data_IF_575714429924
#
_entry.id   IF_575714429924
#
_cell.length_a   1.000
_cell.length_b   1.000
_cell.length_c   1.000
_cell.angle_alpha   90.00
_cell.angle_beta   90.00
_cell.angle_gamma   90.00
#
_symmetry.space_group_name_H-M   'P 1'
#
loop_
_entity.id
_entity.type
_entity.pdbx_description
1 polymer ?
#
# COMPACT_ATOMS: atom_id res chain seq x y z
N UNK A 1 -27.16 9.28 -1.73
CA UNK A 1 -26.31 8.58 -0.92
C UNK A 1 -25.42 9.25 -0.29
N UNK A 2 -25.17 9.54 0.92
CA UNK A 2 -24.12 10.41 1.07
C UNK A 2 -23.02 10.01 0.54
N UNK A 3 -22.05 10.98 0.34
CA UNK A 3 -20.41 10.91 0.39
C UNK A 3 -19.94 10.28 0.68
N UNK A 4 -18.85 9.47 0.11
CA UNK A 4 -18.13 8.24 1.07
C UNK A 4 -17.16 9.04 2.10
N UNK A 5 -16.98 9.06 2.85
CA UNK A 5 -15.38 9.10 4.10
C UNK A 5 -14.36 8.21 3.78
N UNK A 6 -13.44 8.72 3.38
CA UNK A 6 -12.16 8.04 2.93
C UNK A 6 -11.03 8.09 3.91
N UNK A 7 -10.53 7.80 4.56
CA UNK A 7 -9.11 7.85 5.20
C UNK A 7 -8.21 7.19 4.35
N UNK A 8 -7.09 8.30 3.92
CA UNK A 8 -5.68 8.01 3.45
C UNK A 8 -4.07 7.96 3.70
N UNK A 9 -3.75 7.48 3.60
CA UNK A 9 -2.08 7.37 3.89
C UNK A 9 -1.28 6.87 3.13
N UNK A 10 -0.03 6.99 3.18
CA UNK A 10 1.40 5.92 2.07
C UNK A 10 2.83 6.07 3.14
N UNK A 11 3.76 5.60 2.33
CA UNK A 11 4.67 5.66 3.15
C UNK A 11 5.81 6.56 2.03
N UNK A 12 5.50 7.31 1.22
CA UNK A 12 6.50 7.78 0.27
C UNK A 12 6.26 9.47 1.43
N UNK A 13 5.86 9.65 1.90
CA UNK A 13 5.12 11.11 2.73
C UNK A 13 3.87 12.03 2.64
N UNK A 14 3.47 12.71 3.26
CA UNK A 14 2.21 13.99 2.55
C UNK A 14 2.63 14.43 1.49
N UNK A 15 3.65 14.65 1.00
CA UNK A 15 3.99 15.88 0.26
C UNK A 15 4.55 14.93 -1.43
N UNK A 16 4.31 14.01 -1.35
CA UNK A 16 4.55 12.90 -2.41
C UNK A 16 3.81 13.06 -3.59
N UNK A 17 3.75 13.02 -4.78
CA UNK A 17 2.74 12.67 -5.97
C UNK A 17 1.98 12.11 -6.33
N UNK A 18 2.13 10.88 -5.38
CA UNK A 18 1.21 9.61 -5.84
C UNK A 18 0.10 10.04 -4.81
N UNK A 19 0.37 10.58 -3.31
CA UNK A 19 -0.93 10.70 -2.45
C UNK A 19 -1.49 11.83 -2.76
N UNK A 20 -0.82 12.92 -3.35
CA UNK A 20 -1.64 14.13 -3.59
C UNK A 20 -2.23 13.72 -5.17
N UNK A 21 -2.08 13.63 -6.17
CA UNK A 21 -2.56 12.83 -7.23
C UNK A 21 -3.80 11.82 -6.73
N UNK A 22 -3.90 11.07 -5.86
CA UNK A 22 -5.19 10.40 -5.03
C UNK A 22 -6.08 11.68 -4.61
N UNK A 23 -5.76 12.21 -3.51
CA UNK A 23 -6.51 13.44 -3.20
C UNK A 23 -7.15 14.08 -4.40
N UNK A 24 -6.69 15.06 -5.61
CA UNK A 24 -7.31 15.79 -6.08
C UNK A 24 -7.91 14.65 -6.98
N UNK A 25 -8.28 13.47 -7.23
CA UNK A 25 -8.80 12.03 -7.67
C UNK A 25 -10.19 12.52 -7.25
N UNK A 26 -9.58 11.94 -5.63
CA UNK A 26 -10.83 11.26 -5.31
C UNK A 26 -11.55 12.28 -4.59
N UNK A 27 -11.22 14.30 -4.12
CA UNK A 27 -11.98 15.09 -3.27
C UNK A 27 -13.35 15.59 -4.07
N UNK A 28 -13.42 15.47 -5.61
CA UNK A 28 -15.05 15.53 -6.11
C UNK A 28 -16.24 14.43 -6.06
N UNK A 29 -15.72 13.32 -5.16
CA UNK A 29 -16.94 12.10 -5.20
C UNK A 29 -16.29 11.91 -3.49
N UNK A 30 -15.76 12.08 -2.87
CA UNK A 30 -15.48 11.68 -1.51
C UNK A 30 -15.23 12.66 -0.46
N UNK A 31 -15.53 12.76 0.81
CA UNK A 31 -14.84 13.57 2.30
C UNK A 31 -13.89 12.53 2.47
N UNK A 32 -12.57 13.42 2.39
CA UNK A 32 -11.24 12.55 2.82
C UNK A 32 -10.60 13.21 4.11
N UNK A 33 -10.01 11.79 5.05
CA UNK A 33 -9.17 12.60 5.62
C UNK A 33 -8.01 12.05 5.29
N UNK A 34 -6.65 12.90 5.07
CA UNK A 34 -5.20 12.32 5.04
C UNK A 34 -4.47 12.64 6.20
N UNK A 35 -3.91 11.48 6.62
CA UNK A 35 -2.80 11.51 7.88
C UNK A 35 -1.77 10.54 6.97
N UNK A 36 -0.31 11.12 6.89
CA UNK A 36 0.48 10.63 6.22
C UNK A 36 1.85 10.98 7.25
N UNK A 37 2.64 10.04 7.22
CA UNK A 37 4.28 10.62 7.31
C UNK A 37 4.70 11.32 7.04
N UNK A 38 5.70 12.59 7.81
CA UNK A 38 6.14 13.88 7.65
C UNK A 38 7.64 13.60 6.62
N UNK A 39 8.26 12.62 5.96
CA UNK A 39 9.26 12.00 5.66
C UNK A 39 8.66 11.05 5.06
N UNK A 40 9.79 10.04 3.90
CA UNK A 40 9.41 9.03 3.16
C UNK A 40 10.04 7.92 4.41
N UNK A 41 9.27 6.67 4.20
CA UNK A 41 9.20 5.56 5.34
C UNK A 41 8.65 4.34 4.61
N UNK A 42 9.46 4.43 3.16
CA UNK A 42 9.80 3.18 1.81
C UNK A 42 10.88 2.08 3.18
N UNK A 43 10.00 0.87 2.81
CA UNK A 43 10.69 -0.68 3.21
C UNK A 43 10.11 -0.81 4.97
N UNK A 44 9.25 0.24 5.54
CA UNK A 44 9.33 -0.30 7.03
C UNK A 44 8.03 -0.76 6.83
N UNK A 45 7.53 -1.59 5.74
CA UNK A 45 6.69 -2.62 6.44
C UNK A 45 5.21 -2.55 7.15
N UNK A 46 4.86 -3.35 8.08
CA UNK A 46 3.60 -2.91 9.16
C UNK A 46 4.59 -2.17 10.07
N UNK A 47 5.59 -2.10 9.90
CA UNK A 47 6.00 -1.25 11.76
C UNK A 47 5.21 -0.47 12.33
N UNK A 48 5.73 -0.35 13.91
CA UNK A 48 4.87 0.54 14.83
C UNK A 48 5.91 1.50 15.56
N UNK A 49 6.06 2.48 15.88
CA UNK A 49 6.79 3.59 16.40
C UNK A 49 6.49 2.89 17.99
N UNK A 50 7.17 2.04 18.89
CA UNK A 50 6.60 1.58 20.06
C UNK A 50 7.96 2.38 20.99
N UNK A 51 9.06 2.95 20.58
CA UNK A 51 10.09 3.44 21.50
C UNK A 51 9.95 4.61 21.98
N UNK A 52 8.91 5.72 20.94
CA UNK A 52 9.16 7.39 20.78
C UNK A 52 7.77 7.57 20.90
N UNK A 53 7.67 8.64 21.32
CA UNK A 53 6.24 9.46 21.17
C UNK A 53 6.28 9.46 19.92
N UNK A 54 4.85 9.62 18.66
CA UNK A 54 4.65 10.12 18.05
C UNK A 54 3.81 11.53 17.65
N UNK A 55 3.72 12.51 16.78
CA UNK A 55 3.38 13.83 17.07
C UNK A 55 2.63 13.59 15.58
N UNK A 56 1.67 14.73 15.53
CA UNK A 56 1.14 15.02 13.96
C UNK A 56 0.92 16.64 14.30
N UNK A 57 0.51 17.33 12.64
CA UNK A 57 0.05 18.46 12.47
C UNK A 57 -0.55 18.72 11.78
N UNK A 58 -1.98 18.98 11.72
CA UNK A 58 -2.63 19.29 10.64
C UNK A 58 -2.07 20.26 9.78
N UNK A 59 -2.04 20.09 8.53
CA UNK A 59 -1.50 21.27 7.38
C UNK A 59 -2.57 21.93 6.65
N UNK A 60 -4.03 21.08 6.32
CA UNK A 60 -4.53 22.19 5.57
C UNK A 60 -5.86 20.88 6.37
N UNK A 61 -7.38 22.27 6.19
CA UNK A 61 -8.66 21.64 7.07
C UNK A 61 -9.68 22.83 5.69
N UNK A 62 -10.30 22.54 5.04
CA UNK A 62 -11.82 22.58 4.39
C UNK A 62 -12.69 21.66 4.27
N UNK A 63 -14.31 22.01 4.21
CA UNK A 63 -15.47 21.05 3.72
C UNK A 63 -14.73 20.15 3.14
N UNK A 64 -15.18 18.93 3.34
CA UNK A 64 -14.36 17.72 2.84
C UNK A 64 -12.96 17.17 3.25
N UNK A 65 -12.05 17.88 3.34
CA UNK A 65 -10.38 17.48 3.25
C UNK A 65 -10.15 18.20 4.09
N UNK A 66 -9.63 17.13 5.31
CA UNK A 66 -8.29 17.71 6.16
C UNK A 66 -7.16 16.73 6.25
N UNK A 67 -5.88 17.22 6.07
CA UNK A 67 -4.60 16.92 5.74
C UNK A 67 -4.09 17.12 6.48
N UNK A 68 -3.19 15.52 7.41
CA UNK A 68 -2.65 15.75 8.76
C UNK A 68 -0.97 14.89 8.42
N UNK A 69 -0.35 15.97 8.66
CA UNK A 69 1.12 15.24 8.51
C UNK A 69 1.70 14.18 9.99
N UNK A 70 2.15 13.35 9.95
CA UNK A 70 2.44 12.58 11.20
C UNK A 70 4.50 12.12 11.62
N UNK A 71 4.99 12.10 12.33
CA UNK A 71 6.33 11.65 12.64
C UNK A 71 6.30 10.23 12.89
N UNK A 72 5.36 9.39 12.74
CA UNK A 72 5.60 8.08 12.58
C UNK A 72 5.30 7.36 11.54
N UNK A 73 5.17 6.19 11.79
CA UNK A 73 5.14 5.04 10.14
C UNK A 73 3.96 5.17 9.50
N UNK A 74 3.87 4.29 8.22
CA UNK A 74 2.14 4.61 7.45
C UNK A 74 1.16 3.81 8.55
N UNK A 75 1.55 2.87 9.79
CA UNK A 75 0.55 2.37 10.42
C UNK A 75 0.44 3.22 11.46
N UNK A 76 1.09 4.17 11.72
CA UNK A 76 0.79 4.81 13.21
C UNK A 76 0.34 6.04 13.01
N UNK A 77 0.38 5.95 11.26
CA UNK A 77 -1.21 7.16 10.53
C UNK A 77 -2.53 6.84 10.61
N UNK A 78 -2.47 5.41 10.28
CA UNK A 78 -3.80 4.82 10.61
C UNK A 78 -4.18 4.81 12.20
N UNK A 79 -3.10 4.34 12.54
CA UNK A 79 -3.79 4.27 14.28
C UNK A 79 -4.35 5.52 14.92
N UNK A 80 -3.55 6.53 14.28
CA UNK A 80 -3.88 8.16 14.90
C UNK A 80 -4.91 8.39 14.60
N UNK A 81 -5.54 7.95 13.42
CA UNK A 81 -6.59 8.71 12.51
C UNK A 81 -7.48 8.01 13.40
N UNK A 82 -7.63 6.53 13.21
CA UNK A 82 -8.81 6.19 13.81
C UNK A 82 -8.94 5.94 15.23
N UNK A 83 -8.42 6.37 15.74
CA UNK A 83 -8.12 6.49 17.25
C UNK A 83 -8.86 7.67 17.87
N UNK A 84 -8.07 8.96 16.85
CA UNK A 84 -8.30 10.34 17.41
C UNK A 84 -8.92 11.43 16.27
N UNK A 85 -8.24 11.27 15.26
CA UNK A 85 -9.03 11.79 14.19
C UNK A 85 -10.28 12.27 13.21
N UNK A 86 -10.68 10.54 13.16
CA UNK A 86 -12.31 10.53 12.35
C UNK A 86 -13.61 11.10 13.20
N UNK A 87 -14.32 11.33 12.66
CA UNK A 87 -15.69 12.11 13.25
C UNK A 87 -16.72 11.12 13.08
N UNK A 88 -16.27 10.34 11.94
CA UNK A 88 -17.70 9.35 11.87
C UNK A 88 -16.57 7.94 11.37
N UNK A 89 -17.08 7.23 11.07
CA UNK A 89 -16.61 5.46 10.34
C UNK A 89 -16.16 5.55 9.17
N UNK A 90 -15.27 5.42 8.46
CA UNK A 90 -14.25 5.11 7.06
C UNK A 90 -15.38 4.75 6.48
N UNK A 91 -15.16 4.58 5.21
CA UNK A 91 -15.93 3.60 4.22
C UNK A 91 -15.11 2.63 3.68
N UNK A 92 -13.90 3.45 3.61
CA UNK A 92 -12.44 2.81 2.97
C UNK A 92 -11.52 3.25 3.37
N UNK A 93 -10.33 2.74 4.15
CA UNK A 93 -8.93 3.12 4.03
C UNK A 93 -8.19 2.55 2.73
N UNK A 94 -7.56 3.68 2.48
CA UNK A 94 -6.50 3.77 0.93
C UNK A 94 -5.36 4.20 1.13
N UNK A 95 -4.33 3.14 1.42
CA UNK A 95 -2.90 3.10 1.27
C UNK A 95 -2.21 3.73 -0.38
N UNK A 96 -1.65 4.41 -0.57
CA UNK A 96 -1.06 5.21 -1.80
C UNK A 96 -1.17 6.38 -2.36
N UNK A 97 -0.99 6.92 -3.26
CA UNK A 97 -0.83 6.19 -4.86
C UNK A 97 1.37 5.57 -4.29
N UNK A 98 1.41 4.01 -4.22
CA UNK A 98 3.25 4.22 -4.28
C UNK A 98 3.88 4.21 -5.46
N UNK A 99 5.24 4.99 -5.53
CA UNK A 99 6.01 4.95 -6.21
C UNK A 99 6.75 3.30 -6.34
N UNK A 100 6.22 2.73 -7.26
CA UNK A 100 7.09 1.00 -7.33
C UNK A 100 5.60 0.46 -6.98
N UNK A 101 6.34 -1.37 -7.30
CA UNK A 101 4.90 -2.11 -7.35
C UNK A 101 5.55 -2.41 -5.70
N UNK A 102 4.00 -3.44 -5.58
CA UNK A 102 3.99 -4.17 -4.29
C UNK A 102 3.81 -5.44 -4.57
N UNK A 103 3.46 -5.74 -5.42
CA UNK A 103 3.66 -7.32 -6.38
C UNK A 103 4.19 -8.28 -5.27
N UNK A 104 3.94 -9.26 -5.58
CA UNK A 104 4.99 -10.31 -5.03
C UNK A 104 5.02 -10.17 -3.96
N UNK A 105 6.85 -10.91 -3.23
CA UNK A 105 7.19 -10.33 -1.97
C UNK A 105 7.37 -9.40 -1.61
N UNK A 106 7.08 -7.91 -2.34
CA UNK A 106 7.29 -6.94 -2.38
C UNK A 106 5.85 -6.75 -1.22
N UNK A 107 4.90 -6.95 -1.65
CA UNK A 107 3.82 -6.94 -0.27
C UNK A 107 4.25 -6.62 1.23
N UNK A 108 4.96 -7.87 1.41
CA UNK A 108 6.03 -7.71 2.72
C UNK A 108 6.96 -6.61 3.43
N UNK A 109 7.11 -6.18 2.68
CA UNK A 109 8.05 -4.69 2.80
C UNK A 109 7.50 -3.62 2.49
N UNK A 110 6.38 -3.32 2.20
CA UNK A 110 5.68 -2.21 1.84
C UNK A 110 4.68 -1.35 3.30
N UNK A 111 5.17 -0.54 3.02
CA UNK A 111 4.49 0.75 4.04
C UNK A 111 2.91 0.89 3.64
N UNK A 112 2.85 1.40 2.11
CA UNK A 112 1.45 1.16 1.78
C UNK A 112 0.54 0.27 1.91
N UNK A 113 0.99 -0.83 1.73
CA UNK A 113 0.28 -2.32 1.95
C UNK A 113 0.33 -2.94 3.62
N UNK A 114 0.84 -2.16 4.44
CA UNK A 114 0.98 -1.66 5.98
C UNK A 114 0.17 -0.75 6.15
N UNK A 115 -0.43 -0.01 5.89
CA UNK A 115 -1.91 1.05 5.86
C UNK A 115 -2.68 0.00 5.32
N UNK A 116 -2.98 -0.57 4.33
CA UNK A 116 -4.33 -1.22 4.00
C UNK A 116 -4.66 -2.82 5.21
N UNK A 117 -3.45 -3.09 5.27
CA UNK A 117 -2.89 -4.05 6.11
C UNK A 117 -3.74 -3.88 8.06
N UNK A 118 -3.57 -2.74 8.42
CA UNK A 118 -4.06 -2.16 9.64
C UNK A 118 -5.27 -1.67 9.47
N UNK A 119 -5.56 -1.09 8.32
CA UNK A 119 -7.09 -0.37 8.30
C UNK A 119 -8.08 -2.14 8.61
N UNK A 120 -7.76 -3.34 7.62
CA UNK A 120 -8.09 -4.30 7.48
C UNK A 120 -8.71 -5.03 9.17
N UNK A 121 -7.23 -4.92 9.59
CA UNK A 121 -7.01 -5.86 11.10
C UNK A 121 -8.00 -4.86 11.65
N UNK A 122 -8.16 -3.65 11.88
CA UNK A 122 -9.41 -2.81 12.45
C UNK A 122 -10.73 -3.00 11.92
N UNK A 123 -11.28 -3.92 11.08
CA UNK A 123 -12.27 -4.27 10.67
C UNK A 123 -12.73 -3.18 9.46
N UNK A 124 -11.56 -2.77 9.11
CA UNK A 124 -12.16 -1.58 8.05
C UNK A 124 -11.97 -2.19 6.65
N UNK A 125 -12.76 -2.29 5.36
CA UNK A 125 -12.62 -2.19 3.83
C UNK A 125 -11.15 -1.51 3.61
N UNK A 126 -10.27 -2.24 3.19
CA UNK A 126 -9.17 -1.63 2.83
C UNK A 126 -8.15 -1.70 1.18
N UNK A 127 -7.40 -0.76 0.85
CA UNK A 127 -7.11 -1.07 -0.36
C UNK A 127 -5.63 -0.41 -0.54
N UNK A 128 -4.67 -1.03 -1.09
CA UNK A 128 -3.15 -0.40 -1.33
C UNK A 128 -3.48 -0.24 -2.93
N UNK A 129 -3.12 0.90 -3.20
CA UNK A 129 -2.46 1.23 -4.71
C UNK A 129 -1.31 1.71 -4.80
N UNK A 130 -0.58 1.10 -5.95
CA UNK A 130 0.71 1.26 -6.40
C UNK A 130 1.03 1.20 -7.64
N UNK A 131 1.78 2.20 -8.26
CA UNK A 131 2.27 2.32 -9.75
C UNK A 131 3.96 2.12 -9.72
N UNK A 132 3.65 0.85 -10.92
CA UNK A 132 5.09 0.11 -10.85
C UNK A 132 6.06 1.11 -11.96
N UNK A 133 6.10 2.51 -11.47
CA UNK A 133 7.20 3.37 -11.85
C UNK A 133 8.02 3.86 -10.79
N UNK A 134 9.18 4.01 -10.62
CA UNK A 134 9.89 4.87 -9.32
C UNK A 134 10.51 5.95 -9.79
N UNK A 135 9.93 6.41 -11.06
CA UNK A 135 10.83 7.91 -11.14
C UNK A 135 10.07 8.87 -10.45
N UNK A 136 10.80 9.64 -10.74
CA UNK A 136 10.30 11.01 -9.79
C UNK A 136 9.53 11.83 -10.69
N UNK A 137 9.47 11.72 -11.53
CA UNK A 137 8.41 12.24 -12.96
C UNK A 137 7.45 11.03 -13.11
N UNK A 138 7.08 10.16 -12.63
CA UNK A 138 6.16 9.05 -12.90
C UNK A 138 4.79 9.61 -12.80
N UNK A 139 4.05 9.62 -14.13
CA UNK A 139 2.75 9.75 -15.00
C UNK A 139 1.32 8.99 -13.93
N UNK A 140 0.55 9.89 -13.13
CA UNK A 140 -0.10 9.15 -12.54
C UNK A 140 -1.85 9.20 -13.32
N UNK A 141 -1.53 10.06 -14.20
CA UNK A 141 -3.00 10.36 -15.02
C UNK A 141 -3.85 9.16 -15.54
N UNK A 142 -3.00 8.36 -15.97
CA UNK A 142 -3.71 6.83 -16.76
C UNK A 142 -4.67 6.19 -15.57
N UNK A 143 -4.03 6.09 -14.53
CA UNK A 143 -4.88 5.69 -13.27
C UNK A 143 -6.05 6.12 -12.60
N UNK A 144 -6.39 7.56 -12.66
CA UNK A 144 -7.79 8.43 -12.52
C UNK A 144 -9.17 7.62 -12.34
N UNK A 145 -9.64 7.13 -13.58
CA UNK A 145 -10.84 6.67 -13.93
C UNK A 145 -10.68 5.19 -13.17
N UNK A 146 -9.48 4.36 -13.25
CA UNK A 146 -9.55 2.83 -12.66
C UNK A 146 -9.62 3.21 -10.84
N UNK A 147 -8.59 3.92 -10.51
CA UNK A 147 -8.90 4.39 -8.94
C UNK A 147 -10.34 4.42 -9.02
N UNK A 148 -10.88 5.69 -9.79
CA UNK A 148 -12.56 6.11 -9.10
C UNK A 148 -13.33 4.92 -9.02
N UNK A 149 -13.19 3.78 -10.05
CA UNK A 149 -14.25 2.54 -10.42
C UNK A 149 -13.68 1.66 -9.37
N UNK A 150 -12.77 1.44 -9.04
CA UNK A 150 -12.05 0.49 -7.82
C UNK A 150 -12.29 0.76 -6.68
N UNK A 151 -12.50 2.25 -6.25
CA UNK A 151 -13.12 2.58 -4.88
C UNK A 151 -14.26 2.75 -4.76
N UNK A 152 -15.35 2.89 -5.60
CA UNK A 152 -16.69 2.46 -5.12
C UNK A 152 -16.94 0.90 -5.30
N UNK A 153 -16.51 -0.22 -6.19
CA UNK A 153 -16.39 -1.66 -6.27
C UNK A 153 -15.61 -1.75 -5.15
N UNK A 154 -14.68 -1.23 -4.47
CA UNK A 154 -14.17 -1.71 -2.87
C UNK A 154 -15.50 -1.71 -1.89
N UNK A 155 -15.99 -0.72 -1.84
CA UNK A 155 -16.70 0.33 -0.82
C UNK A 155 -17.97 -0.64 -1.10
N UNK A 156 -18.83 -0.80 -1.66
CA UNK A 156 -20.08 -1.87 -2.46
C UNK A 156 -19.46 -3.66 -2.36
N UNK A 157 -18.14 -3.78 -2.17
CA UNK A 157 -18.04 -5.61 -1.83
C UNK A 157 -18.42 -5.69 -1.01
N UNK A 158 -17.83 -4.88 -0.07
CA UNK A 158 -17.89 -5.26 1.71
C UNK A 158 -17.00 -5.79 2.07
N UNK A 159 -15.43 -5.99 2.20
CA UNK A 159 -14.23 -6.83 2.60
C UNK A 159 -14.82 -7.88 3.71
N UNK A 160 -14.49 -9.41 3.00
CA UNK A 160 -14.39 -10.04 4.74
C UNK A 160 -13.26 -9.51 6.05
N UNK A 161 -13.53 -9.50 6.45
CA UNK A 161 -12.71 -9.50 7.86
C UNK A 161 -10.99 -10.17 7.45
N UNK A 162 -10.24 -9.28 8.18
CA UNK A 162 -8.67 -9.46 7.62
C UNK A 162 -8.21 -10.07 6.62
N UNK A 163 -9.12 -8.92 5.65
CA UNK A 163 -8.66 -9.16 4.04
C UNK A 163 -8.68 -7.91 3.42
N UNK A 164 -7.65 -7.37 2.41
CA UNK A 164 -7.39 -6.06 1.99
C UNK A 164 -7.20 -6.50 0.44
N UNK A 165 -7.37 -5.29 -0.21
CA UNK A 165 -6.69 -5.60 -1.80
C UNK A 165 -5.67 -4.65 -2.14
N UNK A 166 -4.45 -5.52 -2.49
CA UNK A 166 -3.32 -4.71 -3.27
C UNK A 166 -3.64 -4.85 -4.45
N UNK A 167 -3.41 -3.81 -4.97
CA UNK A 167 -3.64 -3.42 -6.40
C UNK A 167 -2.49 -2.54 -7.37
N UNK A 168 -1.96 -3.48 -8.24
CA UNK A 168 -0.95 -2.38 -8.68
C UNK A 168 -0.57 -2.45 -10.38
N UNK A 169 -0.48 -1.17 -10.90
CA UNK A 169 -0.75 -0.44 -11.83
C UNK A 169 0.36 -0.78 -12.53
N UNK A 170 0.26 -1.25 -13.71
CA UNK A 170 1.82 -1.59 -14.66
C UNK A 170 2.50 -0.13 -15.44
N UNK A 171 3.39 0.11 -15.87
CA UNK A 171 3.87 1.64 -16.24
C UNK A 171 3.38 1.27 -17.84
N UNK A 172 2.36 1.80 -18.18
CA UNK A 172 1.68 2.09 -18.91
C UNK A 172 0.88 3.10 -19.13
N UNK A 173 0.99 3.69 -20.40
CA UNK A 173 -0.20 4.93 -20.51
C UNK A 173 -1.62 4.60 -20.96
N UNK A 174 -1.71 2.91 -21.25
CA UNK A 174 -3.12 2.86 -21.20
C UNK A 174 -3.13 1.35 -21.06
N UNK A 175 -4.08 0.77 -19.75
CA UNK A 175 -4.14 -0.65 -19.42
C UNK A 175 -5.12 -1.27 -20.48
N UNK A 176 -4.53 -2.52 -20.57
CA UNK A 176 -5.17 -4.05 -21.10
C UNK A 176 -6.33 -4.35 -20.26
N UNK A 177 -6.94 -4.12 -19.36
CA UNK A 177 -7.92 -4.61 -18.15
C UNK A 177 -7.58 -4.57 -16.59
N UNK A 178 -8.37 -5.32 -15.98
CA UNK A 178 -7.61 -5.70 -15.04
C UNK A 178 -8.26 -6.76 -14.61
N UNK A 179 -6.86 -7.69 -13.77
CA UNK A 179 -6.73 -9.26 -13.44
C UNK A 179 -6.69 -9.68 -12.11
N UNK A 180 -7.65 -10.46 -11.59
CA UNK A 180 -7.44 -10.80 -10.15
C UNK A 180 -6.31 -12.00 -10.63
N UNK A 181 -5.57 -11.83 -9.58
CA UNK A 181 -4.53 -12.59 -9.20
C UNK A 181 -4.21 -12.99 -7.79
N UNK A 182 -3.41 -13.85 -7.68
CA UNK A 182 -2.57 -14.52 -6.51
C UNK A 182 -1.10 -13.91 -6.96
N UNK A 183 -0.88 -13.89 -5.27
CA UNK A 183 0.81 -13.45 -5.21
C UNK A 183 1.46 -14.15 -5.99
N UNK A 184 2.70 -13.52 -6.55
CA UNK A 184 3.60 -14.15 -7.51
C UNK A 184 4.55 -14.98 -6.61
N UNK A 185 5.17 -16.18 -6.64
CA UNK A 185 6.65 -16.62 -5.62
C UNK A 185 7.60 -16.20 -6.50
N UNK A 186 8.70 -15.40 -5.18
CA UNK A 186 9.70 -14.62 -5.70
C UNK A 186 10.75 -14.17 -4.73
N UNK A 187 11.79 -14.02 -4.88
CA UNK A 187 12.98 -13.94 -3.88
C UNK A 187 13.73 -12.91 -3.99
N UNK A 188 14.17 -11.89 -3.04
CA UNK A 188 15.56 -11.01 -3.72
C UNK A 188 16.67 -11.81 -3.25
N UNK A 189 17.71 -11.43 -4.14
CA UNK A 189 19.50 -12.48 -4.21
C UNK A 189 19.15 -10.83 -4.63
N UNK A 190 21.09 -11.10 -4.41
CA UNK A 190 22.58 -10.18 -4.46
C UNK A 190 22.55 -8.35 -3.23
N UNK A 191 21.44 -9.21 -2.28
CA UNK A 191 21.17 -7.64 -1.62
C UNK A 191 21.61 -6.95 -1.11
N UNK A 192 22.96 -6.85 -0.81
CA UNK A 192 24.14 -6.27 -0.25
C UNK A 192 25.00 -5.36 -1.61
N UNK A 193 25.29 -4.46 -1.75
CA UNK A 193 26.32 -3.39 -2.44
C UNK A 193 27.07 -3.40 -1.13
N UNK A 194 28.65 -3.71 -0.96
CA UNK A 194 30.19 -3.44 -0.25
C UNK A 194 30.12 -1.86 -0.71
N UNK A 195 30.73 -1.14 0.15
CA UNK A 195 31.32 0.47 -0.27
C UNK A 195 32.25 0.43 0.79
N UNK A 196 33.06 0.88 0.76
CA UNK A 196 34.27 1.68 1.37
C UNK A 196 34.07 3.20 2.26
N UNK A 197 34.06 3.62 3.48
CA UNK A 197 34.00 4.92 3.56
C UNK A 197 35.22 5.58 3.10
N UNK A 198 35.45 6.90 2.52
CA UNK A 198 36.76 7.59 2.77
C UNK A 198 37.20 7.41 4.22
N UNK A 199 37.00 7.09 5.13
CA UNK A 199 37.98 6.94 6.40
C UNK A 199 38.02 5.48 6.82
N UNK A 200 37.83 4.57 5.84
CA UNK A 200 38.23 3.08 5.52
C UNK A 200 37.28 2.20 6.33
N UNK A 201 36.28 2.96 7.19
CA UNK A 201 34.68 1.43 7.55
C UNK A 201 34.16 1.09 6.09
N UNK A 202 33.80 -0.07 5.94
CA UNK A 202 32.80 -0.96 5.40
C UNK A 202 31.30 0.04 5.79
N UNK A 203 30.64 0.03 4.55
CA UNK A 203 29.25 0.27 4.51
C UNK A 203 28.37 -0.41 3.38
N UNK A 204 27.03 -0.77 3.62
CA UNK A 204 26.22 -1.51 2.65
C UNK A 204 24.95 -0.74 2.25
N UNK A 205 24.81 -1.01 1.09
CA UNK A 205 23.63 0.00 0.41
C UNK A 205 22.37 -1.87 0.42
N UNK A 206 21.50 -2.03 0.84
CA UNK A 206 20.50 -2.63 -0.10
C UNK A 206 20.12 -2.70 -1.18
N UNK A 207 20.24 -3.79 -2.05
CA UNK A 207 20.28 -3.53 -3.45
C UNK A 207 19.74 -4.63 -3.83
N UNK A 208 19.57 -5.22 -4.92
CA UNK A 208 19.35 -6.85 -5.59
C UNK A 208 18.11 -6.97 -6.42
N UNK A 209 18.42 -7.93 -7.09
CA UNK A 209 17.47 -8.19 -8.00
C UNK A 209 16.52 -9.40 -7.52
N UNK A 210 15.04 -9.09 -7.83
CA UNK A 210 14.23 -9.66 -7.90
C UNK A 210 13.67 -11.40 -8.85
N UNK A 211 14.22 -12.21 -8.27
CA UNK A 211 14.13 -13.36 -9.04
C UNK A 211 12.37 -14.31 -8.80
N UNK A 212 12.18 -13.83 -9.80
CA UNK A 212 10.34 -14.87 -9.95
C UNK A 212 11.04 -16.39 -9.83
N UNK A 213 10.68 -17.24 -9.14
CA UNK A 213 9.95 -18.65 -8.62
C UNK A 213 9.43 -19.63 -9.58
N UNK A 214 8.44 -18.87 -10.40
CA UNK A 214 7.38 -19.63 -11.17
C UNK A 214 7.32 -18.54 -12.28
N UNK A 215 8.23 -18.62 -13.02
CA UNK A 215 7.99 -17.66 -14.44
C UNK A 215 6.66 -17.80 -15.36
N UNK A 216 6.70 -19.32 -15.34
CA UNK A 216 5.56 -19.59 -16.28
C UNK A 216 4.13 -19.67 -15.67
N UNK A 217 4.12 -19.11 -14.74
CA UNK A 217 2.69 -19.26 -14.05
C UNK A 217 1.85 -17.89 -14.83
N UNK A 218 1.00 -18.46 -15.23
CA UNK A 218 -0.03 -16.93 -15.85
C UNK A 218 -1.21 -16.66 -14.86
N UNK A 219 -1.41 -16.91 -13.87
CA UNK A 219 -2.09 -16.10 -12.95
C UNK A 219 -1.74 -15.33 -11.75
N UNK A 220 -0.35 -14.75 -11.83
CA UNK A 220 -0.31 -14.27 -10.95
C UNK A 220 -0.05 -13.07 -11.31
N UNK A 221 0.30 -11.89 -10.09
CA UNK A 221 0.17 -10.68 -10.29
C UNK A 221 1.46 -9.84 -10.88
N UNK A 222 2.83 -10.82 -11.06
CA UNK A 222 3.67 -10.36 -11.54
C UNK A 222 3.55 -10.58 -13.39
N UNK A 223 2.99 -11.69 -13.67
CA UNK A 223 2.83 -11.91 -15.05
C UNK A 223 1.44 -10.51 -15.54
N UNK A 224 0.29 -10.44 -14.44
CA UNK A 224 -0.43 -9.35 -15.08
C UNK A 224 0.17 -7.89 -15.20
N UNK A 225 1.34 -7.33 -14.61
CA UNK A 225 1.47 -6.56 -14.53
C UNK A 225 2.41 -6.50 -15.94
N UNK A 226 3.34 -7.69 -16.14
CA UNK A 226 4.29 -7.69 -17.22
C UNK A 226 3.90 -7.55 -18.89
N UNK A 227 2.11 -7.79 -18.81
CA UNK A 227 1.51 -8.18 -20.02
C UNK A 227 0.58 -6.94 -19.87
N UNK A 228 0.30 -5.96 -18.92
CA UNK A 228 -0.02 -4.68 -19.33
C UNK A 228 -1.49 -4.61 -18.79
N UNK A 229 -2.28 -5.45 -17.45
CA UNK A 229 -2.90 -5.08 -17.15
C UNK A 229 -2.66 -4.94 -15.08
N UNK A 230 -4.03 -4.75 -15.17
CA UNK A 230 -3.49 -3.85 -13.59
C UNK A 230 -4.24 -4.98 -12.60
N UNK A 231 -3.38 -5.53 -12.26
CA UNK A 231 -3.23 -6.60 -10.91
C UNK A 231 -3.70 -6.03 -9.78
N UNK A 232 -4.85 -7.26 -9.51
CA UNK A 232 -6.35 -7.14 -8.10
C UNK A 232 -5.59 -8.85 -7.03
N UNK A 233 -4.20 -8.03 -6.00
CA UNK A 233 -4.45 -9.57 -5.64
C UNK A 233 -4.87 -9.60 -4.07
N UNK A 234 -6.02 -9.91 -3.73
CA UNK A 234 -6.59 -10.20 -2.46
C UNK A 234 -5.78 -10.70 -1.79
N UNK A 235 -5.57 -9.98 -0.67
CA UNK A 235 -4.34 -10.51 0.66
C UNK A 235 -5.35 -11.13 2.04
N UNK A 236 -5.15 -12.36 2.12
CA UNK A 236 -5.46 -12.30 3.40
C UNK A 236 -4.29 -11.91 5.06
N UNK A 237 -4.70 -11.32 6.35
CA UNK A 237 -4.18 -11.15 7.11
C UNK A 237 -3.66 -12.05 8.37
N UNK A 238 -4.47 -13.53 7.65
CA UNK A 238 -4.38 -14.22 8.74
C UNK A 238 -3.54 -15.39 7.84
N UNK A 239 -1.88 -15.94 8.56
CA UNK A 239 -0.67 -16.05 7.95
C UNK A 239 -0.91 -17.83 7.95
N UNK A 240 -1.40 -17.88 9.14
CA UNK A 240 -1.69 -19.56 9.09
C UNK A 240 -1.61 -20.58 7.70
N UNK A 241 -0.54 -21.49 8.12
CA UNK A 241 -0.65 -22.27 7.30
C UNK A 241 -1.54 -23.40 7.72
N UNK A 242 -2.98 -23.76 6.91
CA UNK A 242 -3.92 -24.40 7.90
C UNK A 242 -3.99 -25.86 7.06
N UNK A 243 -3.41 -25.94 6.04
CA UNK A 243 -2.86 -27.32 5.58
C UNK A 243 -1.60 -28.09 6.60
N UNK A 244 -0.94 -27.08 7.02
CA UNK A 244 0.85 -27.42 8.04
C UNK A 244 -0.08 -27.62 9.30
N UNK A 245 -1.00 -26.77 9.72
CA UNK A 245 -1.67 -26.90 11.09
C UNK A 245 -2.14 -28.13 11.46
N UNK A 246 -3.05 -28.88 10.07
CA UNK A 246 -3.46 -30.26 10.19
C UNK A 246 -2.95 -31.10 10.64
N UNK A 247 -1.97 -31.24 9.50
CA UNK A 247 -0.52 -32.26 9.63
C UNK A 247 0.14 -32.62 11.59
N UNK A 248 0.45 -30.63 11.54
CA UNK A 248 1.26 -30.89 12.70
C UNK A 248 0.18 -31.27 13.63
N UNK A 249 -1.36 -30.68 13.91
CA UNK A 249 -1.97 -31.64 15.00
C UNK A 249 -1.98 -33.07 15.01
N UNK A 250 -1.70 -33.69 13.96
CA UNK A 250 -1.69 -35.39 13.95
C UNK A 250 -0.32 -35.35 14.10
N UNK A 251 0.69 -35.21 13.84
CA UNK A 251 1.96 -35.24 14.10
C UNK A 251 2.25 -34.90 16.08
N UNK A 252 1.77 -34.14 16.63
CA UNK A 252 2.10 -33.54 18.07
C UNK A 252 1.10 -34.18 19.25
#
# INVERSE_FOLDING_TARGET
>A
MSRPYILISNDDGVQARGINFLIETLRPIADLLVVAPDSPRSGFGCSITSAAPIHYKKLHEEPGLTVCSCTGTPVDCVKLALNLLIDRRPDLIIGGINHGDNSSVNTHYSGTMGVATEGALQGYPSVAFSLCDHREDADFTPLASYIVDLVFKSIALGMPPFTCLNINFPKANKFKGVRICRMAHSRWQHELARRKHPYGADYFWLVGDCEELEPEATDTDRWALAHGYVAITPTNLDVTDYELLNVLKQTF
#
